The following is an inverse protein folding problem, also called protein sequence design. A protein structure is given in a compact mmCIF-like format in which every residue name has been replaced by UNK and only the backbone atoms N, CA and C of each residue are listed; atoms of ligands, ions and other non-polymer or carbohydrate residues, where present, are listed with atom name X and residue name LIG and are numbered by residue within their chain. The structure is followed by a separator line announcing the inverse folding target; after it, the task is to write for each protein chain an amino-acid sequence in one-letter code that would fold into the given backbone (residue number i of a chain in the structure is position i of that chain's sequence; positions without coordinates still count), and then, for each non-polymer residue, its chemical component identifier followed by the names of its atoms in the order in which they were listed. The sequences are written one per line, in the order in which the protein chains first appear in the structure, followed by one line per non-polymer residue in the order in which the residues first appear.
data_IF_401458603370
#
_entry.id   IF_401458603370
#
_cell.length_a   1.000
_cell.length_b   1.000
_cell.length_c   1.000
_cell.angle_alpha   90.00
_cell.angle_beta   90.00
_cell.angle_gamma   90.00
#
_symmetry.space_group_name_H-M   'P 1'
#
loop_
_entity.id
_entity.type
_entity.pdbx_description
1 polymer ?
#
# COMPACT_ATOMS: atom_id res chain seq x y z
N UNK A 1 -1.27 4.34 6.20
CA UNK A 1 0.52 4.12 5.86
C UNK A 1 0.06 4.31 4.61
N UNK A 2 -0.37 3.58 3.31
CA UNK A 2 -0.10 4.17 2.21
C UNK A 2 -0.47 5.78 1.55
N UNK A 3 -1.77 6.30 2.41
CA UNK A 3 -2.05 7.76 2.40
C UNK A 3 -1.55 8.65 2.93
N UNK A 4 -0.82 8.39 4.14
CA UNK A 4 0.04 9.06 5.13
C UNK A 4 1.25 9.17 4.25
N UNK A 5 1.70 8.22 3.66
CA UNK A 5 2.77 8.23 2.81
C UNK A 5 2.89 9.68 1.30
N UNK A 6 1.82 9.27 0.54
CA UNK A 6 1.26 10.16 -0.45
C UNK A 6 1.25 11.55 -0.01
N UNK A 7 0.45 11.65 1.19
CA UNK A 7 0.61 13.58 1.86
C UNK A 7 1.91 13.78 1.98
N UNK A 8 2.67 12.91 2.79
CA UNK A 8 4.10 13.70 3.24
C UNK A 8 5.17 13.24 1.75
N UNK A 9 4.71 12.51 0.61
CA UNK A 9 4.90 13.59 -0.73
C UNK A 9 4.39 14.82 -1.29
N UNK A 10 3.76 15.44 -0.74
CA UNK A 10 2.63 16.07 -1.72
C UNK A 10 1.80 15.82 -2.74
N UNK A 11 1.51 14.61 -3.02
CA UNK A 11 1.14 13.95 -3.71
C UNK A 11 -0.49 14.23 -3.69
N UNK A 12 -1.51 14.36 -4.43
CA UNK A 12 -2.47 14.59 -4.43
C UNK A 12 -2.91 13.08 -4.96
N UNK A 13 -4.11 12.38 -4.63
CA UNK A 13 -5.18 11.60 -5.35
C UNK A 13 -5.47 11.23 -6.93
N UNK A 14 -5.09 12.61 -7.31
CA UNK A 14 -5.45 12.66 -8.82
C UNK A 14 -4.46 12.39 -9.57
N UNK A 15 -3.23 13.00 -9.04
CA UNK A 15 -1.88 12.75 -9.70
C UNK A 15 -1.31 10.78 -9.05
N UNK A 16 -1.42 10.37 -8.20
CA UNK A 16 -1.28 8.87 -8.22
C UNK A 16 -2.34 8.17 -9.36
N UNK A 17 -3.53 9.15 -9.29
CA UNK A 17 -4.85 7.68 -10.25
C UNK A 17 -4.28 7.91 -11.22
N UNK A 18 -3.36 8.91 -11.78
CA UNK A 18 -3.25 9.03 -13.38
C UNK A 18 -2.17 8.19 -13.57
N UNK A 19 -1.20 8.25 -12.59
CA UNK A 19 -0.14 7.59 -12.50
C UNK A 19 -0.37 5.98 -12.84
N UNK A 20 -1.81 5.44 -12.10
CA UNK A 20 -2.02 4.11 -12.23
C UNK A 20 -3.08 3.74 -13.30
N UNK A 21 -3.25 4.86 -14.45
CA UNK A 21 -4.04 4.85 -15.50
C UNK A 21 -5.81 4.48 -14.43
N UNK A 22 -6.07 4.71 -13.41
CA UNK A 22 -7.39 4.76 -12.87
C UNK A 22 -8.16 5.95 -12.40
N UNK A 23 -9.31 5.83 -12.24
CA UNK A 23 -10.14 7.62 -11.77
C UNK A 23 -9.10 7.64 -10.24
N UNK A 24 -9.50 8.81 -9.95
CA UNK A 24 -9.35 9.41 -8.45
C UNK A 24 -10.31 8.95 -7.37
N UNK A 25 -11.72 8.83 -8.12
CA UNK A 25 -12.72 7.83 -7.30
C UNK A 25 -12.23 6.46 -6.88
N UNK A 26 -11.63 5.60 -7.41
CA UNK A 26 -10.92 4.61 -7.81
C UNK A 26 -9.93 4.39 -6.46
N UNK A 27 -9.07 5.34 -6.79
CA UNK A 27 -7.82 5.40 -5.80
C UNK A 27 -8.54 5.91 -4.41
N UNK A 28 -9.48 6.31 -4.14
CA UNK A 28 -9.63 6.96 -2.71
C UNK A 28 -10.68 6.05 -2.21
N UNK A 29 -11.25 4.91 -3.15
CA UNK A 29 -11.93 3.69 -2.53
C UNK A 29 -10.77 2.48 -2.55
N UNK A 30 -9.64 2.34 -3.01
CA UNK A 30 -8.47 1.59 -2.91
C UNK A 30 -7.63 2.31 -1.37
N UNK A 31 -7.40 3.27 -0.96
CA UNK A 31 -7.13 3.73 0.08
C UNK A 31 -8.17 3.84 1.34
N UNK A 32 -9.19 3.60 1.28
CA UNK A 32 -10.22 3.38 2.47
C UNK A 32 -10.13 1.84 2.41
N UNK A 33 -10.15 0.76 1.39
CA UNK A 33 -10.48 -0.88 1.01
C UNK A 33 -9.13 -0.98 0.52
N UNK A 34 -8.11 -1.44 0.54
CA UNK A 34 -7.01 -2.02 0.37
C UNK A 34 -7.09 -3.48 -0.03
N UNK A 35 -8.47 -4.27 0.15
CA UNK A 35 -8.50 -5.27 -0.07
C UNK A 35 -9.02 -5.85 -1.32
N UNK A 36 -9.07 -4.98 -2.23
CA UNK A 36 -9.21 -5.10 -3.42
C UNK A 36 -8.54 -4.64 -4.37
N UNK A 37 -6.95 -4.38 -4.05
CA UNK A 37 -6.02 -4.14 -4.76
C UNK A 37 -5.17 -5.44 -5.04
N UNK A 38 -5.24 -5.11 -6.92
CA UNK A 38 -4.39 -6.32 -7.13
C UNK A 38 -3.34 -6.67 -6.68
N UNK A 39 -2.03 -7.33 -7.33
CA UNK A 39 -0.64 -7.30 -6.76
C UNK A 39 -0.12 -6.09 -7.76
N UNK A 40 -0.53 -6.42 -9.08
CA UNK A 40 -0.06 -5.51 -10.07
C UNK A 40 0.03 -3.75 -9.50
N UNK A 41 -1.40 -3.61 -8.92
CA UNK A 41 -1.60 -2.31 -8.44
C UNK A 41 -0.95 -1.78 -7.08
N UNK A 42 -0.73 -2.89 -5.99
CA UNK A 42 0.13 -2.57 -5.03
C UNK A 42 1.66 -2.70 -5.44
N UNK A 43 2.45 -2.79 -6.27
CA UNK A 43 3.90 -2.98 -7.02
C UNK A 43 3.94 -1.59 -7.55
N UNK A 44 3.13 -1.32 -8.27
CA UNK A 44 2.93 0.03 -8.85
C UNK A 44 2.68 1.31 -8.01
N UNK A 45 1.82 1.10 -6.83
CA UNK A 45 1.59 1.87 -6.10
C UNK A 45 2.98 2.45 -5.13
N UNK A 46 3.45 1.03 -4.84
CA UNK A 46 5.18 0.94 -3.93
C UNK A 46 5.96 1.96 -4.94
N UNK A 47 6.04 1.53 -5.95
CA UNK A 47 6.82 2.23 -7.07
C UNK A 47 6.77 3.55 -6.81
N UNK A 48 5.27 3.95 -6.82
CA UNK A 48 4.91 5.72 -6.86
C UNK A 48 5.67 6.21 -5.70
N UNK A 49 5.22 5.40 -4.70
CA UNK A 49 5.38 6.15 -3.29
C UNK A 49 6.79 6.02 -2.71
N UNK A 50 7.63 5.53 -3.52
CA UNK A 50 9.50 5.08 -3.35
C UNK A 50 9.39 4.54 -1.86
N UNK A 51 8.47 3.26 -2.47
CA UNK A 51 8.39 2.31 -0.98
C UNK A 51 8.84 1.01 -1.53
N UNK A 52 9.67 0.12 -0.73
CA UNK A 52 10.33 -1.16 -1.33
C UNK A 52 9.32 -2.41 -0.47
N UNK A 53 8.81 -3.16 -1.41
CA UNK A 53 8.47 -4.87 -1.00
C UNK A 53 9.05 -5.87 -0.54
N UNK A 54 9.37 -5.70 0.73
CA UNK A 54 10.02 -7.08 0.97
C UNK A 54 9.07 -8.37 1.45
N UNK A 55 9.53 -9.38 0.67
CA UNK A 55 8.99 -10.88 1.32
C UNK A 55 10.00 -11.35 2.12
N UNK A 56 8.91 -11.50 3.39
CA UNK A 56 9.88 -12.71 4.24
C UNK A 56 9.03 -14.08 4.84
N UNK A 57 9.97 -14.92 4.74
CA UNK A 57 9.11 -15.83 5.52
C UNK A 57 7.86 -15.43 5.96
N UNK A 58 7.16 -16.46 6.27
CA UNK A 58 5.94 -16.10 7.26
C UNK A 58 7.08 -17.12 8.31
N UNK A 59 6.88 -16.30 9.17
CA UNK A 59 7.50 -16.40 10.53
C UNK A 59 6.43 -17.64 11.71
N UNK A 60 7.44 -19.03 11.65
CA UNK A 60 6.94 -19.64 12.80
C UNK A 60 6.08 -18.84 13.67
N UNK A 61 5.03 -18.77 14.20
CA UNK A 61 4.37 -18.12 15.05
C UNK A 61 5.43 -17.54 16.04
N UNK A 62 5.59 -16.49 16.76
CA UNK A 62 6.47 -16.18 17.49
C UNK A 62 5.83 -16.58 18.63
N UNK A 63 5.77 -17.49 19.63
CA UNK A 63 5.77 -18.10 20.84
C UNK A 63 6.66 -16.89 21.72
N UNK A 64 6.41 -15.91 21.66
CA UNK A 64 6.42 -14.49 22.89
C UNK A 64 5.91 -15.13 24.22
N UNK A 65 6.20 -15.66 24.84
CA UNK A 65 5.66 -15.90 26.19
C UNK A 65 4.55 -17.26 26.70
N UNK A 66 4.88 -18.10 26.61
CA UNK A 66 4.07 -18.97 27.47
C UNK A 66 5.72 -19.29 28.44
N UNK A 67 5.19 -18.41 29.58
CA UNK A 67 5.83 -18.71 31.05
C UNK A 67 4.77 -19.54 31.37
N UNK A 68 5.01 -21.02 32.00
CA UNK A 68 5.17 -21.69 32.95
C UNK A 68 5.75 -21.45 34.24
#
# INVERSE_FOLDING_TARGET
MLVSRRKSMGLSQTVVASRLGISQNRLSELEKNPAHLTLDRLLALTAILGLDLVLQEKGKPSTAGVEW
#
